data_IF_979905316244
#
_entry.id   IF_979905316244
#
_cell.length_a   1.000
_cell.length_b   1.000
_cell.length_c   1.000
_cell.angle_alpha   90.00
_cell.angle_beta   90.00
_cell.angle_gamma   90.00
#
_symmetry.space_group_name_H-M   'P 1'
#
loop_
_entity.id
_entity.type
_entity.pdbx_description
1 polymer ?
#
# COMPACT_ATOMS: atom_id res chain seq x y z
N UNK A 1 2.30 -3.85 -26.46
CA UNK A 1 2.21 -4.82 -25.22
C UNK A 1 3.69 -4.28 -24.30
N UNK A 2 3.45 -4.71 -23.25
CA UNK A 2 4.29 -4.52 -22.08
C UNK A 2 5.05 -5.51 -22.22
N UNK A 3 6.64 -5.47 -22.37
CA UNK A 3 7.98 -6.00 -21.87
C UNK A 3 7.37 -6.63 -20.40
N UNK A 4 8.02 -8.07 -19.85
CA UNK A 4 8.30 -8.86 -19.13
C UNK A 4 8.67 -7.21 -17.66
N UNK A 5 9.90 -7.10 -18.15
CA UNK A 5 10.19 -6.17 -17.20
C UNK A 5 9.74 -5.05 -17.24
N UNK A 6 8.75 -4.62 -17.67
CA UNK A 6 8.31 -3.46 -17.83
C UNK A 6 6.34 -4.12 -16.68
N UNK A 7 6.34 -5.23 -16.91
CA UNK A 7 5.67 -5.44 -16.28
C UNK A 7 5.39 -5.88 -14.62
N UNK A 8 7.12 -6.30 -14.85
CA UNK A 8 7.11 -6.43 -13.23
C UNK A 8 7.36 -4.83 -12.56
N UNK A 9 8.02 -4.05 -13.13
CA UNK A 9 8.50 -2.71 -12.29
C UNK A 9 6.53 -2.47 -12.07
N UNK A 10 5.84 -2.55 -13.30
CA UNK A 10 4.52 -1.85 -12.75
C UNK A 10 4.10 -2.69 -11.70
N UNK A 11 3.65 -4.13 -11.50
CA UNK A 11 3.36 -4.87 -10.26
C UNK A 11 4.10 -4.19 -9.11
N UNK A 12 5.39 -4.05 -9.19
CA UNK A 12 6.41 -3.66 -7.79
C UNK A 12 6.05 -2.42 -7.17
N UNK A 13 5.75 -1.47 -7.98
CA UNK A 13 4.96 0.01 -7.54
C UNK A 13 4.03 -0.03 -7.04
N UNK A 14 2.88 -0.58 -7.81
CA UNK A 14 1.42 -0.84 -7.32
C UNK A 14 1.24 -1.88 -6.13
N UNK A 15 2.18 -2.75 -5.50
CA UNK A 15 1.85 -3.54 -4.43
C UNK A 15 3.05 -2.39 -3.62
N UNK A 16 3.83 -1.66 -4.13
CA UNK A 16 4.46 -0.59 -2.90
C UNK A 16 3.55 0.59 -2.62
N UNK A 17 2.46 1.23 -3.80
CA UNK A 17 1.59 2.11 -3.59
C UNK A 17 0.32 1.36 -2.57
N UNK A 18 0.00 0.18 -2.51
CA UNK A 18 -1.14 -0.24 -1.74
C UNK A 18 -0.68 -0.77 -0.41
N UNK A 19 0.46 -1.07 -0.50
CA UNK A 19 1.29 -1.08 0.93
C UNK A 19 1.31 0.05 1.91
N UNK A 20 1.92 1.27 1.53
CA UNK A 20 1.86 2.67 1.65
C UNK A 20 0.19 3.15 2.29
N UNK A 21 -0.82 3.14 1.08
CA UNK A 21 -2.45 3.17 1.19
C UNK A 21 -2.59 2.74 2.32
N UNK A 22 -2.82 1.20 2.61
CA UNK A 22 -3.15 0.78 3.73
C UNK A 22 -2.27 0.92 4.98
N UNK A 23 -0.68 1.44 4.81
CA UNK A 23 -0.24 1.75 6.31
C UNK A 23 -0.54 3.44 6.90
N UNK A 24 -0.68 4.40 5.87
CA UNK A 24 -1.31 5.43 5.85
C UNK A 24 -2.95 5.25 6.64
N UNK A 25 -3.76 4.29 6.36
CA UNK A 25 -5.01 4.45 6.93
C UNK A 25 -5.03 3.43 8.06
N UNK A 26 -4.35 2.47 8.36
CA UNK A 26 -4.30 1.44 9.49
C UNK A 26 -3.04 1.90 10.68
N UNK A 27 -1.66 2.02 10.11
CA UNK A 27 -1.06 2.23 11.09
C UNK A 27 -0.66 3.69 11.51
N UNK A 28 -0.39 3.32 13.15
CA UNK A 28 0.27 4.86 13.57
C UNK A 28 2.10 4.51 13.49
N UNK A 29 2.51 3.12 13.61
CA UNK A 29 3.91 2.81 14.01
C UNK A 29 4.35 1.70 13.26
N UNK A 30 5.55 1.49 13.23
CA UNK A 30 6.21 -0.05 12.09
C UNK A 30 5.63 -0.26 10.86
N UNK A 31 5.46 0.99 10.10
CA UNK A 31 5.06 1.15 8.97
C UNK A 31 5.90 -0.12 8.01
N UNK A 32 6.95 -0.38 8.19
CA UNK A 32 7.65 -1.58 7.45
C UNK A 32 7.50 -2.70 8.10
N UNK A 33 7.12 -3.28 9.16
CA UNK A 33 6.87 -4.53 10.15
C UNK A 33 8.38 -4.57 10.17
N UNK A 34 9.46 -4.04 10.73
CA UNK A 34 10.54 -4.33 11.34
C UNK A 34 10.14 -4.79 12.53
N UNK A 35 9.34 -4.98 13.25
CA UNK A 35 9.30 -6.05 14.62
C UNK A 35 7.62 -6.46 14.25
N UNK A 36 7.35 -7.71 14.82
CA UNK A 36 5.72 -8.35 15.12
C UNK A 36 5.06 -7.29 14.81
N UNK A 37 3.78 -7.56 14.23
CA UNK A 37 2.86 -6.63 14.38
C UNK A 37 2.06 -6.44 15.35
N UNK A 38 2.19 -5.31 16.25
CA UNK A 38 1.28 -5.18 17.73
C UNK A 38 0.23 -4.52 17.87
N UNK A 39 -0.96 -4.54 18.33
CA UNK A 39 -1.77 -3.57 18.13
C UNK A 39 -1.94 -2.37 18.89
N UNK A 40 -0.08 -1.87 19.61
CA UNK A 40 0.30 -0.53 19.51
C UNK A 40 0.47 -0.08 18.84
N UNK A 41 0.50 -0.72 17.38
CA UNK A 41 0.75 -0.23 15.93
C UNK A 41 -0.02 0.49 15.32
N UNK A 42 -1.67 0.26 15.27
CA UNK A 42 -2.69 0.49 15.38
C UNK A 42 -3.14 1.55 15.36
N UNK A 43 -3.71 2.59 14.09
CA UNK A 43 -4.49 4.05 15.00
C UNK A 43 -5.64 3.76 15.74
N UNK A 44 -5.77 4.27 16.56
CA UNK A 44 -7.08 3.82 17.61
C UNK A 44 -8.62 4.70 16.64
N UNK A 45 -7.98 5.38 15.56
CA UNK A 45 -9.39 5.81 15.13
C UNK A 45 -8.96 5.80 13.75
N UNK A 46 -9.60 4.78 13.01
CA UNK A 46 -9.27 4.89 11.62
C UNK A 46 -10.35 5.19 10.60
N UNK A 47 -9.53 6.31 9.57
CA UNK A 47 -10.03 7.19 8.54
C UNK A 47 -8.96 6.82 7.27
N UNK A 48 -10.16 6.90 6.89
CA UNK A 48 -9.21 6.85 5.39
C UNK A 48 -10.59 5.62 4.58
N UNK A 49 -10.40 5.39 3.35
CA UNK A 49 -11.12 4.78 2.44
C UNK A 49 -9.98 3.60 1.58
N UNK A 50 -10.43 2.45 1.56
CA UNK A 50 -9.63 1.41 1.04
C UNK A 50 -10.26 0.92 -0.63
N UNK A 51 -12.00 1.09 -0.59
CA UNK A 51 -12.40 0.47 -1.78
C UNK A 51 -11.64 0.87 -2.81
N UNK A 52 -11.26 2.13 -2.94
CA UNK A 52 -10.91 2.64 -4.33
C UNK A 52 -9.54 2.62 -4.36
N UNK A 53 -8.85 2.68 -3.63
CA UNK A 53 -7.15 3.13 -3.90
C UNK A 53 -6.68 1.71 -4.54
N UNK A 54 -6.82 0.50 -4.48
CA UNK A 54 -5.88 -0.39 -5.33
C UNK A 54 -6.37 -0.26 -7.09
N UNK A 55 -7.37 0.36 -7.30
CA UNK A 55 -7.29 0.73 -8.36
C UNK A 55 -7.14 1.78 -8.88
N UNK A 56 -7.15 3.31 -8.11
CA UNK A 56 -6.34 4.08 -8.36
C UNK A 56 -4.68 4.08 -8.51
N UNK A 57 -4.28 3.25 -7.88
CA UNK A 57 -2.94 3.13 -7.38
C UNK A 57 -2.29 2.41 -8.80
N UNK A 58 -2.99 1.48 -9.18
CA UNK A 58 -2.97 0.71 -10.33
C UNK A 58 -2.84 1.72 -12.08
N UNK A 59 -3.98 2.64 -11.99
CA UNK A 59 -3.82 3.87 -12.70
C UNK A 59 -2.94 4.79 -13.05
N UNK A 60 -1.90 5.08 -11.82
CA UNK A 60 -1.15 5.81 -11.66
C UNK A 60 0.17 5.78 -12.75
N UNK A 61 -0.10 4.71 -13.75
CA UNK A 61 0.96 4.51 -14.46
C UNK A 61 0.60 4.47 -15.91
N UNK A 62 -0.47 4.80 -16.22
CA UNK A 62 -1.64 5.53 -17.47
C UNK A 62 -0.74 6.93 -18.05
#
# INVERSE_FOLDING_TARGET
MLRDDELHVLDAHWRAANYLSAGQIYLLSNPLLTEPLSPGHIKRRLLGHWGTSPGLNLCTHI
#
